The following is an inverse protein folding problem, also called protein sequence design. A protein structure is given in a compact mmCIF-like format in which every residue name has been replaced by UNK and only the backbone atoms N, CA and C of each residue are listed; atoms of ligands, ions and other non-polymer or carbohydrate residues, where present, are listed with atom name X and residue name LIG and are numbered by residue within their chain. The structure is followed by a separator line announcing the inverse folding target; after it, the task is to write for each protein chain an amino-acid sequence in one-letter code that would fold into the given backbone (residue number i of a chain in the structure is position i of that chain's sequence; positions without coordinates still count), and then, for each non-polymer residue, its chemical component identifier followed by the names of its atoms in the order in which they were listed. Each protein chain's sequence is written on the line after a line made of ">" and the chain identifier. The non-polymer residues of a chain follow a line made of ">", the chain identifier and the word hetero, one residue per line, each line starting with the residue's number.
data_IF_482115021233
#
_entry.id   IF_482115021233
#
_cell.length_a   1.000
_cell.length_b   1.000
_cell.length_c   1.000
_cell.angle_alpha   90.00
_cell.angle_beta   90.00
_cell.angle_gamma   90.00
#
_symmetry.space_group_name_H-M   'P 1'
#
loop_
_entity.id
_entity.type
_entity.pdbx_description
1 polymer ?
#
# COMPACT_ATOMS: atom_id res chain seq x y z
N UNK A 1 -7.18 -14.37 -10.24
CA UNK A 1 -6.67 -15.83 -10.02
C UNK A 1 -5.51 -16.22 -10.42
N UNK A 2 -5.01 -15.57 -12.04
CA UNK A 2 -3.73 -15.74 -12.67
C UNK A 2 -2.46 -14.81 -12.03
N UNK A 3 -3.41 -13.57 -11.65
CA UNK A 3 -2.27 -12.94 -10.93
C UNK A 3 -1.52 -12.97 -9.58
N UNK A 4 -2.19 -14.35 -8.90
CA UNK A 4 -1.88 -14.24 -7.31
C UNK A 4 -0.66 -15.56 -7.71
N UNK A 5 -1.09 -16.28 -8.62
CA UNK A 5 -0.42 -17.64 -9.10
C UNK A 5 1.21 -17.26 -9.04
N UNK A 6 1.29 -16.29 -9.89
CA UNK A 6 2.52 -15.61 -10.69
C UNK A 6 3.48 -14.50 -9.34
N UNK A 7 2.89 -14.22 -8.66
CA UNK A 7 3.03 -13.73 -7.21
C UNK A 7 3.63 -14.75 -6.47
N UNK A 8 3.00 -15.60 -5.95
CA UNK A 8 3.41 -16.68 -5.29
C UNK A 8 4.48 -17.54 -5.96
N UNK A 9 4.91 -17.01 -7.17
CA UNK A 9 5.72 -18.05 -7.90
C UNK A 9 7.55 -18.07 -6.35
N UNK A 10 8.20 -19.36 -5.93
CA UNK A 10 9.20 -19.16 -5.13
C UNK A 10 10.61 -18.42 -5.86
N UNK A 11 10.68 -18.59 -6.69
CA UNK A 11 11.89 -17.39 -7.55
C UNK A 11 11.60 -16.19 -8.26
N UNK A 12 10.06 -16.40 -8.68
CA UNK A 12 9.86 -14.83 -9.09
C UNK A 12 9.73 -13.44 -8.27
N UNK A 13 10.74 -12.30 -8.85
CA UNK A 13 10.97 -11.09 -8.10
C UNK A 13 10.35 -9.97 -8.97
N UNK A 14 9.73 -9.36 -8.52
CA UNK A 14 8.77 -8.12 -8.76
C UNK A 14 10.20 -6.81 -9.02
N UNK A 15 10.18 -6.47 -10.53
CA UNK A 15 11.40 -5.94 -10.94
C UNK A 15 10.71 -4.26 -10.30
N UNK A 16 11.70 -3.49 -9.98
CA UNK A 16 11.39 -2.25 -9.49
C UNK A 16 10.74 -2.01 -8.18
N UNK A 17 10.76 -3.26 -7.41
CA UNK A 17 10.09 -3.28 -5.86
C UNK A 17 11.36 -3.75 -5.21
N UNK A 18 11.93 -3.83 -3.91
CA UNK A 18 12.99 -4.34 -2.96
C UNK A 18 12.56 -5.93 -3.24
N UNK A 19 13.46 -6.69 -3.02
CA UNK A 19 13.43 -8.15 -2.60
C UNK A 19 12.34 -8.25 -1.50
N UNK A 20 12.48 -7.60 -0.08
CA UNK A 20 11.54 -7.84 0.71
C UNK A 20 10.17 -6.97 0.57
N UNK A 21 9.73 -7.46 -0.94
CA UNK A 21 8.22 -6.46 -1.19
C UNK A 21 7.09 -7.35 -1.14
N UNK A 22 7.32 -8.67 -0.58
CA UNK A 22 6.69 -9.40 -0.09
C UNK A 22 5.49 -9.19 0.50
N UNK A 23 5.79 -8.78 1.40
CA UNK A 23 4.52 -7.98 2.64
C UNK A 23 4.14 -6.92 2.31
N UNK A 24 4.44 -6.53 1.33
CA UNK A 24 3.42 -5.14 0.64
C UNK A 24 2.62 -5.41 -0.30
N UNK A 25 2.80 -6.68 -1.10
CA UNK A 25 2.28 -7.16 -2.38
C UNK A 25 0.74 -7.53 -1.49
N UNK A 26 1.27 -8.73 -0.29
CA UNK A 26 0.33 -9.30 0.77
C UNK A 26 -0.59 -8.66 1.26
N UNK A 27 -0.21 -7.61 1.76
CA UNK A 27 -1.39 -6.09 1.80
C UNK A 27 -1.65 -5.81 1.24
N UNK A 28 -1.14 -4.84 0.01
CA UNK A 28 -1.74 -4.28 -0.86
C UNK A 28 -2.76 -5.26 -1.69
N UNK A 29 -2.53 -6.34 -2.66
CA UNK A 29 -3.66 -6.80 -3.46
C UNK A 29 -4.69 -7.27 -2.82
N UNK A 30 -4.83 -8.05 -1.71
CA UNK A 30 -6.22 -8.69 -1.19
C UNK A 30 -7.10 -7.09 -0.23
N UNK A 31 -6.67 -5.70 -0.68
CA UNK A 31 -7.58 -4.51 -0.02
C UNK A 31 -7.91 -4.37 -1.49
N UNK A 32 -7.11 -4.29 -2.53
CA UNK A 32 -7.58 -3.65 -3.87
C UNK A 32 -9.00 -4.82 -4.37
N UNK A 33 -8.72 -5.52 -3.87
CA UNK A 33 -9.91 -7.10 -4.41
C UNK A 33 -11.47 -6.27 -3.87
N UNK A 34 -11.26 -5.91 -2.57
CA UNK A 34 -12.40 -5.63 -2.03
C UNK A 34 -13.35 -4.70 -2.94
N UNK A 35 -14.85 -5.22 -2.94
CA UNK A 35 -16.03 -4.71 -4.05
C UNK A 35 -16.20 -2.94 -3.33
N UNK A 36 -15.91 -3.23 -1.88
CA UNK A 36 -16.05 -1.48 -1.59
C UNK A 36 -14.85 -0.54 -1.46
N UNK A 37 -13.67 -0.87 -2.36
CA UNK A 37 -12.34 -0.53 -2.58
C UNK A 37 -12.50 0.34 -4.10
N UNK A 38 -12.40 1.82 -3.66
CA UNK A 38 -12.35 2.56 -4.77
C UNK A 38 -11.21 2.26 -5.68
N UNK A 39 -11.28 2.06 -6.48
CA UNK A 39 -10.06 1.97 -7.66
C UNK A 39 -8.73 2.85 -7.55
N UNK A 40 -9.68 3.93 -7.42
CA UNK A 40 -8.71 5.52 -7.56
C UNK A 40 -7.68 5.49 -6.34
N UNK A 41 -8.03 4.92 -5.44
CA UNK A 41 -7.30 4.95 -4.24
C UNK A 41 -6.19 3.89 -3.97
N UNK A 42 -5.83 3.29 -5.26
CA UNK A 42 -4.97 2.02 -5.85
C UNK A 42 -3.59 2.78 -5.13
N UNK A 43 -3.42 4.03 -6.13
CA UNK A 43 -2.04 4.70 -5.72
C UNK A 43 -2.12 5.39 -3.93
N UNK A 44 -3.47 6.11 -3.44
CA UNK A 44 -2.89 6.44 -1.88
C UNK A 44 -2.37 5.05 -1.29
N UNK A 45 -3.51 4.01 -1.70
CA UNK A 45 -3.08 3.10 -0.27
C UNK A 45 -1.48 2.12 -0.95
N UNK A 46 -1.08 1.96 -2.14
CA UNK A 46 0.32 1.64 -2.46
C UNK A 46 1.53 2.67 -1.75
N UNK A 47 0.87 4.13 -1.82
CA UNK A 47 1.62 5.51 -0.99
C UNK A 47 1.82 5.01 0.22
N UNK A 48 0.77 5.20 0.97
CA UNK A 48 0.77 4.62 2.88
C UNK A 48 1.55 3.53 2.70
N UNK A 49 1.40 2.36 2.41
CA UNK A 49 1.98 1.00 2.51
C UNK A 49 3.54 1.49 2.20
N UNK A 50 3.87 1.77 1.52
CA UNK A 50 5.24 2.23 0.98
C UNK A 50 6.19 3.17 2.37
N UNK A 51 5.16 4.30 2.73
CA UNK A 51 5.93 4.86 3.95
C UNK A 51 5.47 4.19 5.52
N UNK A 52 4.67 3.34 5.33
CA UNK A 52 5.14 2.65 7.03
C UNK A 52 5.81 1.46 6.82
N UNK A 53 6.26 0.71 5.86
CA UNK A 53 7.57 -0.01 5.08
C UNK A 53 8.51 0.36 5.67
N UNK A 54 9.11 1.82 5.28
CA UNK A 54 10.06 2.87 5.58
C UNK A 54 9.95 3.55 6.68
N UNK A 55 8.65 2.98 8.40
CA UNK A 55 8.63 3.40 9.13
C UNK A 55 8.49 5.00 9.73
N UNK A 56 7.71 5.53 8.65
CA UNK A 56 7.06 6.57 8.62
C UNK A 56 5.67 6.58 9.16
N UNK A 57 5.53 6.92 10.75
CA UNK A 57 4.53 6.90 11.49
C UNK A 57 3.82 8.04 11.56
N UNK A 58 4.35 9.41 11.23
CA UNK A 58 3.16 10.64 10.95
C UNK A 58 3.41 10.97 9.80
N UNK A 59 2.31 11.35 8.81
CA UNK A 59 2.03 11.53 7.63
C UNK A 59 1.60 13.04 7.60
N UNK A 60 2.19 13.59 6.77
CA UNK A 60 1.96 15.27 6.29
C UNK A 60 1.17 15.19 5.03
N UNK A 61 -0.09 15.60 4.77
CA UNK A 61 -0.73 16.01 3.37
C UNK A 61 -1.71 16.26 3.69
N UNK A 62 -1.99 17.28 1.81
CA UNK A 62 -3.11 18.48 2.25
C UNK A 62 -4.51 17.49 2.05
N UNK A 63 -4.91 16.35 1.68
CA UNK A 63 -5.98 15.27 1.73
C UNK A 63 -5.80 14.47 2.93
N UNK A 64 -5.73 14.82 4.60
CA UNK A 64 -5.57 14.11 5.46
C UNK A 64 -6.84 12.65 5.17
N UNK A 65 -7.57 12.86 5.21
CA UNK A 65 -8.75 12.02 5.38
C UNK A 65 -8.87 10.90 4.55
N UNK A 66 -8.07 11.06 3.28
CA UNK A 66 -7.83 10.19 2.57
C UNK A 66 -6.59 8.93 2.84
N UNK A 67 -6.05 8.96 3.99
CA UNK A 67 -5.16 8.09 4.63
C UNK A 67 -5.34 8.13 6.47
N UNK A 68 -6.38 8.54 6.92
CA UNK A 68 -6.90 8.43 8.12
C UNK A 68 -6.69 6.77 8.43
N UNK A 69 -7.36 5.68 7.45
CA UNK A 69 -7.32 4.65 8.24
C UNK A 69 -6.07 3.91 7.48
N UNK A 70 -5.14 4.04 7.24
CA UNK A 70 -4.45 3.29 6.68
C UNK A 70 -3.10 3.42 7.96
N UNK A 71 -3.35 3.31 9.34
CA UNK A 71 -2.14 3.19 9.89
C UNK A 71 -1.24 3.88 10.31
N UNK A 72 -1.45 5.41 10.40
CA UNK A 72 -0.13 5.97 10.40
C UNK A 72 -0.56 6.61 12.11
N UNK A 73 0.09 6.89 12.98
CA UNK A 73 0.15 7.19 14.22
C UNK A 73 -0.61 8.74 14.12
N UNK A 74 -0.25 9.92 12.96
CA UNK A 74 -0.91 11.14 12.79
C UNK A 74 -1.13 11.35 11.56
N UNK A 75 -2.15 12.09 10.60
CA UNK A 75 -2.03 12.66 9.45
C UNK A 75 -2.33 13.74 10.08
N UNK A 76 -1.89 14.27 8.86
CA UNK A 76 -2.23 15.95 9.23
C UNK A 76 -2.06 16.88 8.01
N UNK A 77 -2.89 18.11 7.79
CA UNK A 77 -2.51 18.97 6.93
C UNK A 77 -1.61 20.18 7.16
N UNK A 78 -0.73 19.87 6.57
CA UNK A 78 0.80 21.53 7.43
C UNK A 78 0.43 22.39 6.35
N UNK A 79 -1.01 22.74 5.78
CA UNK A 79 -1.30 24.00 5.11
C UNK A 79 -2.60 24.18 6.07
#
# INVERSE_FOLDING_TARGET
>A
DVCEAFRQHPVWQTLGLPPESRPFHDAFWPRLRQADFARRRAFDWRLALSLLQQGVTEFATVNPKDFEDFGFERVWSPI
#
